data_IF_579624666743
#
_entry.id   IF_579624666743
#
_cell.length_a   1.000
_cell.length_b   1.000
_cell.length_c   1.000
_cell.angle_alpha   90.00
_cell.angle_beta   90.00
_cell.angle_gamma   90.00
#
_symmetry.space_group_name_H-M   'P 1'
#
loop_
_entity.id
_entity.type
_entity.pdbx_description
1 polymer ?
#
# COMPACT_ATOMS: atom_id res chain seq x y z
N UNK A 1 54.73 16.01 -19.39
CA UNK A 1 54.89 15.03 -18.84
C UNK A 1 53.13 14.92 -18.01
N UNK A 2 52.64 14.26 -18.61
CA UNK A 2 52.25 12.74 -18.97
C UNK A 2 51.39 12.71 -17.32
N UNK A 3 50.44 12.21 -16.73
CA UNK A 3 49.34 11.99 -17.54
C UNK A 3 48.73 11.64 -16.10
N UNK A 4 46.60 11.22 -15.90
CA UNK A 4 46.31 10.73 -15.25
C UNK A 4 46.02 10.60 -13.66
N UNK A 5 43.89 10.52 -13.86
CA UNK A 5 43.77 9.67 -12.46
C UNK A 5 43.73 10.57 -10.88
N UNK A 6 42.29 10.47 -10.93
CA UNK A 6 41.39 10.04 -10.20
C UNK A 6 39.95 10.46 -10.51
N UNK A 7 38.77 9.98 -11.21
CA UNK A 7 37.53 10.41 -10.81
C UNK A 7 37.04 9.85 -9.64
N UNK A 8 36.42 10.75 -8.62
CA UNK A 8 36.07 10.14 -7.84
C UNK A 8 34.27 10.42 -8.11
N UNK A 9 33.87 8.82 -8.83
CA UNK A 9 32.54 8.22 -8.17
C UNK A 9 31.64 8.98 -7.70
N UNK A 10 30.93 9.56 -8.62
CA UNK A 10 29.56 9.87 -8.06
C UNK A 10 28.36 8.28 -8.28
N UNK A 11 28.81 7.37 -7.30
CA UNK A 11 27.65 6.61 -6.76
C UNK A 11 27.17 6.38 -5.46
N UNK A 12 25.81 7.16 -5.80
CA UNK A 12 24.58 7.12 -4.69
C UNK A 12 23.37 7.16 -5.20
N UNK A 13 23.22 6.62 -6.52
CA UNK A 13 21.95 6.49 -7.23
C UNK A 13 20.69 4.79 -7.19
N UNK A 14 21.75 4.36 -7.15
CA UNK A 14 20.91 2.70 -7.69
C UNK A 14 20.79 1.46 -6.75
N UNK A 15 20.61 2.29 -5.33
CA UNK A 15 20.17 1.37 -4.42
C UNK A 15 18.92 1.58 -4.32
N UNK A 16 17.95 2.33 -4.94
CA UNK A 16 16.65 2.65 -4.66
C UNK A 16 15.69 1.61 -5.82
N UNK A 17 16.23 1.15 -6.88
CA UNK A 17 15.02 0.41 -8.32
C UNK A 17 14.56 -1.04 -7.77
N UNK A 18 15.77 -1.48 -7.10
CA UNK A 18 15.09 -2.57 -6.27
C UNK A 18 13.70 -2.61 -5.40
N UNK A 19 13.64 -2.09 -4.33
CA UNK A 19 13.03 -1.96 -3.77
C UNK A 19 11.40 -1.55 -4.29
N UNK A 20 11.19 -0.71 -4.94
CA UNK A 20 10.09 0.20 -5.68
C UNK A 20 9.51 -1.09 -6.74
N UNK A 21 9.88 -1.95 -7.22
CA UNK A 21 9.81 -3.41 -7.86
C UNK A 21 8.92 -4.38 -6.69
N UNK A 22 9.60 -4.17 -5.45
CA UNK A 22 8.66 -5.49 -4.64
C UNK A 22 7.37 -4.76 -4.25
N UNK A 23 7.19 -3.63 -4.15
CA UNK A 23 5.74 -3.52 -3.89
C UNK A 23 4.35 -3.48 -5.47
N UNK A 24 4.91 -3.74 -6.43
CA UNK A 24 4.14 -3.97 -7.18
C UNK A 24 3.53 -5.38 -7.50
N UNK A 25 1.83 -5.05 -7.70
CA UNK A 25 1.16 -6.19 -8.45
C UNK A 25 0.26 -6.41 -7.63
N UNK A 26 -0.48 -7.46 -7.49
CA UNK A 26 -1.89 -7.44 -6.39
C UNK A 26 -1.27 -7.97 -5.54
N UNK A 27 -1.92 -7.61 -4.34
CA UNK A 27 -1.99 -8.00 -3.16
C UNK A 27 -4.02 -8.34 -2.37
N UNK A 28 -4.04 -9.06 -1.59
CA UNK A 28 -5.21 -9.23 -0.94
C UNK A 28 -5.01 -9.89 0.63
N UNK A 29 -5.62 -8.74 1.75
CA UNK A 29 -5.98 -9.27 2.29
C UNK A 29 -7.70 -9.55 3.37
N UNK A 30 -7.92 -10.60 3.79
CA UNK A 30 -8.94 -11.05 4.26
C UNK A 30 -9.23 -11.55 5.37
N UNK A 31 -9.60 -10.64 6.35
CA UNK A 31 -10.30 -10.73 7.43
C UNK A 31 -11.80 -10.78 7.62
N UNK A 32 -12.01 -11.24 8.70
CA UNK A 32 -13.57 -11.69 8.84
C UNK A 32 -13.59 -10.36 10.54
N UNK A 33 -14.68 -9.98 10.20
CA UNK A 33 -15.16 -9.24 11.30
C UNK A 33 -16.57 -9.60 11.91
N UNK A 34 -17.19 -9.34 13.25
CA UNK A 34 -18.38 -9.37 13.35
C UNK A 34 -19.03 -8.10 13.81
N UNK A 35 -20.00 -8.00 13.83
CA UNK A 35 -21.03 -6.77 13.68
C UNK A 35 -22.60 -7.50 14.06
N UNK A 36 -22.96 -6.70 15.27
CA UNK A 36 -24.52 -7.00 15.61
C UNK A 36 -24.39 -8.61 15.65
N UNK A 37 -23.81 -9.05 16.07
CA UNK A 37 -23.57 -10.44 16.16
C UNK A 37 -23.66 -11.59 14.75
N UNK A 38 -23.40 -10.79 13.80
CA UNK A 38 -23.16 -11.10 12.30
C UNK A 38 -21.70 -11.82 11.73
N UNK A 39 -21.14 -12.54 11.87
CA UNK A 39 -20.22 -12.43 11.45
C UNK A 39 -19.77 -12.07 9.72
N UNK A 40 -19.12 -11.43 8.98
CA UNK A 40 -18.76 -10.92 7.82
C UNK A 40 -17.11 -11.04 7.19
N UNK A 41 -17.39 -11.29 5.96
CA UNK A 41 -15.55 -11.36 5.25
C UNK A 41 -15.38 -10.45 5.04
N UNK A 42 -14.23 -9.40 5.20
CA UNK A 42 -13.70 -8.37 4.65
C UNK A 42 -12.72 -8.78 3.18
N UNK A 43 -12.84 -8.71 2.36
CA UNK A 43 -11.61 -8.78 1.15
C UNK A 43 -11.35 -7.30 0.64
N UNK A 44 -10.02 -6.72 1.08
CA UNK A 44 -9.45 -6.10 0.17
C UNK A 44 -8.53 -6.55 -0.87
N UNK A 45 -8.81 -5.32 -1.92
CA UNK A 45 -7.51 -6.23 -2.87
C UNK A 45 -6.96 -4.79 -3.13
N UNK A 46 -5.83 -4.87 -3.32
CA UNK A 46 -4.70 -3.64 -3.76
C UNK A 46 -4.17 -4.01 -5.20
N UNK A 47 -3.82 -3.38 -6.06
CA UNK A 47 -3.69 -3.42 -6.91
C UNK A 47 -2.24 -2.09 -7.55
N UNK A 48 -0.97 -2.43 -7.05
CA UNK A 48 -0.28 -1.33 -6.81
C UNK A 48 1.27 -1.14 -8.11
N UNK A 49 1.21 -0.35 -8.15
CA UNK A 49 2.80 -0.03 -8.81
C UNK A 49 3.14 1.01 -8.71
N UNK A 50 4.76 0.89 -8.48
CA UNK A 50 5.57 2.09 -8.10
C UNK A 50 6.12 2.48 -9.31
N UNK A 51 6.52 4.00 -9.20
CA UNK A 51 7.26 4.68 -10.17
C UNK A 51 8.12 5.69 -9.38
N UNK A 52 9.84 4.87 -9.38
CA UNK A 52 10.32 6.11 -8.70
C UNK A 52 9.70 5.87 -7.04
N UNK A 53 9.64 7.20 -6.84
CA UNK A 53 9.29 7.47 -5.34
C UNK A 53 7.89 7.70 -4.81
N UNK A 54 7.43 7.56 -6.13
CA UNK A 54 5.35 7.18 -5.97
C UNK A 54 4.72 5.95 -6.09
N UNK A 55 3.64 6.09 -5.33
CA UNK A 55 2.91 4.96 -5.29
C UNK A 55 1.15 5.42 -6.49
N UNK A 56 1.12 4.36 -7.24
CA UNK A 56 -0.08 4.66 -8.14
C UNK A 56 -0.37 3.26 -7.35
N UNK A 57 -2.08 3.39 -8.02
CA UNK A 57 -2.74 2.00 -8.04
C UNK A 57 -4.45 2.22 -7.68
N UNK A 58 -4.72 1.04 -7.48
CA UNK A 58 -6.39 0.98 -6.93
C UNK A 58 -6.28 0.25 -5.10
N UNK A 59 -7.44 0.28 -4.99
CA UNK A 59 -8.13 -0.31 -3.77
C UNK A 59 -9.58 -0.66 -3.98
N UNK A 60 -9.99 -1.71 -3.61
CA UNK A 60 -11.07 -2.64 -4.16
C UNK A 60 -11.11 -3.14 -2.73
N UNK A 61 -12.88 -3.31 -2.06
CA UNK A 61 -13.27 -3.34 -0.62
C UNK A 61 -14.78 -4.18 -1.10
N UNK A 62 -14.40 -5.14 -0.58
CA UNK A 62 -15.79 -6.48 -0.39
C UNK A 62 -16.02 -6.71 0.95
N UNK A 63 -17.22 -6.10 0.91
CA UNK A 63 -18.05 -6.62 2.57
C UNK A 63 -18.97 -7.83 2.74
N UNK A 64 -18.70 -9.13 2.34
CA UNK A 64 -19.18 -10.56 2.03
C UNK A 64 -19.94 -10.49 0.86
N UNK A 65 -21.14 -10.46 0.79
CA UNK A 65 -21.61 -10.70 -0.81
C UNK A 65 -22.26 -8.92 -1.38
N UNK A 66 -22.01 -8.08 -0.71
CA UNK A 66 -21.94 -6.70 -1.30
C UNK A 66 -20.99 -6.44 -2.47
N UNK A 67 -22.08 -5.79 -3.63
CA UNK A 67 -20.98 -4.97 -4.54
C UNK A 67 -19.72 -4.42 -3.78
N UNK A 68 -18.46 -4.80 -4.73
CA UNK A 68 -16.88 -4.54 -4.10
C UNK A 68 -16.99 -2.94 -4.66
N UNK A 69 -16.56 -2.19 -3.75
CA UNK A 69 -16.07 -0.81 -3.78
C UNK A 69 -14.61 -0.58 -4.28
N UNK A 70 -14.89 0.07 -5.22
CA UNK A 70 -13.13 0.02 -6.04
C UNK A 70 -12.46 2.13 -6.18
N UNK A 71 -11.34 2.47 -5.90
CA UNK A 71 -11.15 3.63 -6.12
C UNK A 71 -9.73 3.92 -6.23
N UNK A 72 -9.10 5.01 -6.56
CA UNK A 72 -7.56 5.25 -6.82
C UNK A 72 -6.79 5.76 -5.35
N UNK A 73 -6.02 4.93 -4.89
CA UNK A 73 -4.85 5.09 -4.01
C UNK A 73 -4.65 6.65 -3.89
N UNK A 74 -4.19 7.60 -3.45
CA UNK A 74 -4.27 8.72 -3.16
C UNK A 74 -3.06 8.97 -1.99
N UNK A 75 -2.12 10.44 -2.85
CA UNK A 75 -0.83 10.25 -1.27
C UNK A 75 0.31 9.62 -1.74
N UNK A 76 0.22 8.39 -2.36
CA UNK A 76 1.20 7.17 -2.46
C UNK A 76 2.53 7.32 -2.62
N UNK A 77 3.19 6.95 -1.82
CA UNK A 77 4.79 6.61 -1.53
C UNK A 77 5.45 5.77 -1.41
N UNK A 78 6.63 5.74 -1.81
CA UNK A 78 7.15 4.54 -1.49
C UNK A 78 9.14 4.92 -1.36
N UNK A 79 9.56 4.18 -0.52
CA UNK A 79 10.61 4.89 0.23
C UNK A 79 11.42 3.24 0.70
N UNK A 80 12.10 2.62 -0.28
CA UNK A 80 12.88 1.29 0.18
C UNK A 80 11.43 0.52 0.11
N UNK A 81 11.45 -1.06 1.06
CA UNK A 81 10.62 -1.60 1.57
C UNK A 81 9.51 -0.58 2.07
N UNK A 82 9.73 0.65 2.47
CA UNK A 82 8.11 1.23 3.26
C UNK A 82 7.50 1.94 2.04
N UNK A 83 6.10 1.82 2.28
CA UNK A 83 5.09 2.53 1.77
C UNK A 83 4.06 3.61 2.78
N UNK A 84 3.62 4.03 1.66
CA UNK A 84 2.31 5.43 2.41
C UNK A 84 1.35 5.26 1.47
N UNK A 85 -0.10 5.17 1.68
CA UNK A 85 -0.90 6.10 0.38
C UNK A 85 -2.14 6.33 1.33
N UNK A 86 -3.38 6.99 0.61
CA UNK A 86 -4.23 6.96 1.17
C UNK A 86 -5.19 6.93 0.46
N UNK A 87 -6.80 6.10 1.00
CA UNK A 87 -7.68 5.88 0.41
C UNK A 87 -9.41 6.41 0.93
N UNK A 88 -9.44 7.15 0.36
CA UNK A 88 -11.16 7.72 0.12
C UNK A 88 -12.32 7.06 -0.13
N UNK A 89 -12.87 6.34 0.75
CA UNK A 89 -14.30 5.86 0.70
C UNK A 89 -15.66 6.40 1.03
N UNK A 90 -16.51 6.89 -0.10
CA UNK A 90 -17.51 7.54 -0.36
C UNK A 90 -18.70 6.52 0.66
N UNK A 91 -19.70 6.77 1.16
CA UNK A 91 -21.02 5.84 2.01
C UNK A 91 -21.75 7.18 2.66
N UNK A 92 -23.02 6.04 2.20
CA UNK A 92 -24.08 6.71 1.95
C UNK A 92 -24.17 7.90 3.51
N UNK A 93 -23.34 7.41 4.19
CA UNK A 93 -23.17 8.75 5.62
C UNK A 93 -22.18 9.21 5.65
N UNK A 94 -21.27 9.74 3.93
CA UNK A 94 -20.40 10.47 4.04
C UNK A 94 -19.53 9.87 3.84
N UNK A 95 -17.97 10.67 2.86
CA UNK A 95 -16.98 10.51 3.16
C UNK A 95 -15.61 10.11 4.15
N UNK A 96 -15.03 8.85 3.85
CA UNK A 96 -14.07 9.02 5.02
C UNK A 96 -12.78 8.42 4.61
N UNK A 97 -11.52 9.16 5.04
CA UNK A 97 -10.08 8.83 4.30
C UNK A 97 -9.72 7.98 5.48
N UNK A 98 -8.52 6.71 4.78
CA UNK A 98 -8.48 5.77 5.91
C UNK A 98 -6.78 5.87 4.87
N UNK A 99 -5.31 5.76 5.62
CA UNK A 99 -4.30 6.33 5.20
C UNK A 99 -3.60 4.92 5.68
N UNK A 100 -2.98 4.03 4.85
CA UNK A 100 -2.16 3.12 5.04
C UNK A 100 -0.68 3.44 5.30
N UNK A 101 -0.37 2.74 5.95
CA UNK A 101 1.41 3.07 6.08
C UNK A 101 1.84 1.16 6.42
N UNK A 102 3.28 0.88 6.46
CA UNK A 102 3.53 -0.48 5.99
C UNK A 102 4.85 -0.38 5.65
N UNK A 103 5.11 -1.76 5.36
CA UNK A 103 6.37 -2.10 4.63
C UNK A 103 6.07 -3.34 3.80
N UNK A 104 6.82 -3.85 3.04
CA UNK A 104 6.90 -5.12 1.85
C UNK A 104 7.73 -5.80 2.55
N UNK A 105 7.39 -7.12 2.92
CA UNK A 105 8.22 -7.86 3.95
C UNK A 105 7.79 -9.53 3.14
N UNK A 106 8.74 -9.59 1.88
CA UNK A 106 8.52 -10.50 1.14
C UNK A 106 7.21 -10.98 0.49
N UNK A 107 6.22 -11.85 0.39
CA UNK A 107 4.93 -11.73 -0.52
C UNK A 107 3.95 -11.12 0.82
N UNK A 108 4.30 -11.13 1.98
CA UNK A 108 3.52 -9.96 2.68
C UNK A 108 3.46 -8.70 2.70
N UNK A 109 2.62 -7.43 2.24
CA UNK A 109 1.81 -6.30 2.99
C UNK A 109 2.11 -6.47 4.63
N UNK A 110 2.61 -5.65 5.45
CA UNK A 110 2.62 -5.48 6.89
C UNK A 110 2.47 -4.19 7.35
N UNK A 111 1.44 -3.49 7.78
CA UNK A 111 1.17 -2.36 8.29
C UNK A 111 0.55 -1.73 9.05
N UNK A 112 -0.28 -0.63 9.30
CA UNK A 112 -1.42 0.03 9.80
C UNK A 112 -2.22 0.74 9.09
N UNK A 113 -3.54 0.83 9.01
CA UNK A 113 -4.46 1.25 8.52
C UNK A 113 -4.71 2.57 9.83
N UNK A 114 -5.16 3.77 9.08
CA UNK A 114 -5.99 4.68 10.05
C UNK A 114 -6.97 5.52 9.68
N UNK A 115 -8.16 4.85 10.16
CA UNK A 115 -9.70 5.97 9.54
C UNK A 115 -9.57 7.23 10.39
N UNK A 116 -9.74 8.65 9.17
CA UNK A 116 -9.77 9.55 9.76
C UNK A 116 -10.77 9.85 11.30
N UNK A 117 -10.16 10.38 12.96
CA UNK A 117 -10.93 10.50 13.70
C UNK A 117 -10.58 9.04 14.67
N UNK A 118 -9.82 8.00 13.63
CA UNK A 118 -10.07 6.63 15.01
C UNK A 118 -8.36 6.18 14.98
N UNK A 119 -8.21 5.11 15.67
CA UNK A 119 -7.28 4.26 16.03
C UNK A 119 -6.47 3.21 14.88
N UNK A 120 -5.19 3.56 15.47
CA UNK A 120 -4.17 2.69 14.09
C UNK A 120 -4.66 0.99 14.54
N UNK A 121 -5.08 0.30 13.02
CA UNK A 121 -5.60 -0.84 13.17
C UNK A 121 -4.77 -1.73 12.74
N UNK A 122 -3.77 -2.67 12.88
CA UNK A 122 -2.91 -3.83 12.20
C UNK A 122 -3.48 -4.31 10.90
N UNK A 123 -2.75 -4.40 9.75
CA UNK A 123 -3.30 -4.84 8.53
C UNK A 123 -1.82 -5.23 7.89
N UNK A 124 -2.54 -6.91 7.09
CA UNK A 124 -1.87 -8.01 6.51
C UNK A 124 -2.21 -8.18 4.87
N UNK A 125 -1.58 -8.26 4.17
CA UNK A 125 -2.15 -8.20 2.65
C UNK A 125 -0.68 -9.45 2.17
N UNK A 126 -1.51 -10.66 1.11
CA UNK A 126 -0.48 -11.35 0.99
C UNK A 126 -0.42 -11.43 -0.80
N UNK A 127 0.36 -11.65 -1.28
CA UNK A 127 0.73 -11.36 -2.99
C UNK A 127 -0.23 -12.35 -3.38
N UNK A 128 -1.06 -11.64 -4.69
CA UNK A 128 -2.15 -12.78 -5.29
C UNK A 128 -0.89 -13.34 -6.69
#
# INVERSE_FOLDING_TARGET
MRFFMTLSVCFFLLASLAAAAAIDGKWVSVRQMERDGQAFTITQTFDLKSDGNKLTGTLSMAFGDMEPRSGEIKDGKVDGDKFSFSFTMSTPNGDFKVVYEGAVAGDTLKGTAVRDGGEPRPFEAKRK
#
